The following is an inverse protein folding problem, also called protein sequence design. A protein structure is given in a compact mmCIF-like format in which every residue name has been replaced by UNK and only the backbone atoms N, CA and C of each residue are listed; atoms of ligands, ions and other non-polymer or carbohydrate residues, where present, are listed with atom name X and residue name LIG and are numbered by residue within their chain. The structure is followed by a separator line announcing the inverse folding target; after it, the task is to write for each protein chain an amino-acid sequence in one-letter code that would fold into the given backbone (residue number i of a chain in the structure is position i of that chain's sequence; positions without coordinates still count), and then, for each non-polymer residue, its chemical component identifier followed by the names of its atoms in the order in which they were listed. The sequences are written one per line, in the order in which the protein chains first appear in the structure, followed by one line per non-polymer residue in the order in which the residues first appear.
data_IF_025937159314
#
_entry.id   IF_025937159314
#
_cell.length_a   1.000
_cell.length_b   1.000
_cell.length_c   1.000
_cell.angle_alpha   90.00
_cell.angle_beta   90.00
_cell.angle_gamma   90.00
#
_symmetry.space_group_name_H-M   'P 1'
#
loop_
_entity.id
_entity.type
_entity.pdbx_description
1 polymer ?
#
# COMPACT_ATOMS: atom_id res chain seq x y z
N UNK A 1 -14.15 -0.76 -11.31
CA UNK A 1 -14.79 -0.01 -10.55
C UNK A 1 -14.03 1.06 -9.67
N UNK A 2 -13.48 1.91 -9.85
CA UNK A 2 -13.15 3.08 -8.43
C UNK A 2 -14.06 4.04 -8.35
N UNK A 3 -14.86 3.74 -7.87
CA UNK A 3 -15.35 4.93 -7.11
C UNK A 3 -14.71 6.26 -6.91
N UNK A 4 -14.55 7.43 -7.83
CA UNK A 4 -14.34 8.37 -7.80
C UNK A 4 -14.96 9.48 -6.38
N UNK A 5 -13.72 9.49 -5.00
CA UNK A 5 -14.66 10.30 -4.19
C UNK A 5 -14.98 11.39 -4.21
N UNK A 6 -16.08 12.20 -4.10
CA UNK A 6 -16.66 13.53 -4.32
C UNK A 6 -15.82 14.57 -3.37
N UNK A 7 -15.37 15.17 -4.39
CA UNK A 7 -14.27 16.71 -3.81
C UNK A 7 -14.95 17.44 -2.47
N UNK A 8 -16.42 17.15 -2.41
CA UNK A 8 -17.00 18.01 -1.51
C UNK A 8 -17.02 17.40 -0.28
N UNK A 9 -16.16 16.75 0.33
CA UNK A 9 -16.06 15.89 1.92
C UNK A 9 -14.74 15.87 2.03
N UNK A 10 -13.91 17.07 1.35
CA UNK A 10 -12.60 17.36 1.83
C UNK A 10 -12.37 18.68 1.91
N UNK A 11 -13.31 19.11 2.42
CA UNK A 11 -13.37 21.11 2.55
C UNK A 11 -13.09 21.42 3.87
N UNK A 12 -13.56 20.94 4.48
CA UNK A 12 -13.21 20.63 6.54
C UNK A 12 -11.38 20.58 6.71
N UNK A 13 -11.00 19.68 5.79
CA UNK A 13 -9.39 19.46 6.45
C UNK A 13 -8.48 20.42 6.30
N UNK A 14 -8.73 21.49 5.54
CA UNK A 14 -7.73 22.69 5.17
C UNK A 14 -7.11 23.46 5.29
N UNK A 15 -7.20 23.41 7.05
CA UNK A 15 -6.32 24.54 8.12
C UNK A 15 -6.17 23.86 8.83
N UNK A 16 -5.81 22.33 9.30
CA UNK A 16 -4.89 21.48 10.15
C UNK A 16 -4.25 20.74 9.69
N UNK A 17 -2.67 20.35 10.50
CA UNK A 17 -1.78 19.69 10.12
C UNK A 17 -2.43 18.08 10.04
N UNK A 18 -1.69 17.57 9.24
CA UNK A 18 -2.60 15.93 8.77
C UNK A 18 -1.92 14.72 9.71
N UNK A 19 -2.69 14.24 10.34
CA UNK A 19 -2.11 13.06 11.14
C UNK A 19 -2.79 11.44 10.36
N UNK A 20 -1.99 10.75 10.45
CA UNK A 20 -2.44 9.57 9.41
C UNK A 20 -2.06 8.18 10.84
N UNK A 21 -2.80 7.43 11.21
CA UNK A 21 -2.44 6.26 11.62
C UNK A 21 -2.66 4.86 10.62
N UNK A 22 -1.25 4.60 10.57
CA UNK A 22 -1.36 3.41 9.53
C UNK A 22 -1.03 2.20 10.41
N UNK A 23 -1.82 1.13 9.95
CA UNK A 23 -1.99 -0.28 10.48
C UNK A 23 -1.35 -0.65 9.75
N UNK A 24 -0.51 -1.69 10.12
CA UNK A 24 0.60 -2.73 9.19
C UNK A 24 -0.53 -3.79 9.00
N UNK A 25 0.00 -4.53 7.72
CA UNK A 25 -0.16 -5.68 6.96
C UNK A 25 -0.62 -7.07 8.37
N UNK A 26 -1.63 -7.95 8.84
CA UNK A 26 -2.22 -8.39 9.89
C UNK A 26 -0.69 -9.79 9.63
N UNK A 27 -0.11 -10.11 8.62
CA UNK A 27 0.79 -10.76 8.82
C UNK A 27 2.08 -10.79 9.26
N UNK A 28 2.27 -9.48 9.03
CA UNK A 28 3.54 -8.73 9.62
C UNK A 28 3.34 -8.81 11.16
N UNK A 29 2.05 -8.67 11.99
CA UNK A 29 1.50 -8.56 13.18
C UNK A 29 1.93 -9.61 13.76
N UNK A 30 1.39 -10.97 13.20
CA UNK A 30 1.59 -12.25 13.58
C UNK A 30 3.19 -12.94 13.89
N UNK A 31 4.18 -12.35 13.92
CA UNK A 31 5.66 -12.53 13.81
C UNK A 31 6.06 -12.55 15.12
N UNK A 32 7.14 -13.11 15.31
CA UNK A 32 7.95 -12.85 15.97
C UNK A 32 8.26 -11.59 16.65
N UNK A 33 8.53 -11.24 17.81
CA UNK A 33 8.38 -9.87 18.64
C UNK A 33 10.03 -9.06 17.48
N UNK A 34 11.28 -9.80 17.31
CA UNK A 34 12.42 -9.42 16.41
C UNK A 34 12.20 -9.07 15.31
N UNK A 35 11.47 -10.39 14.85
CA UNK A 35 10.96 -9.88 13.57
C UNK A 35 10.06 -9.23 12.50
N UNK A 36 9.09 -8.46 13.68
CA UNK A 36 8.18 -7.45 13.27
C UNK A 36 8.15 -6.23 13.67
N UNK A 37 9.70 -6.25 14.65
CA UNK A 37 10.26 -4.96 14.66
C UNK A 37 11.61 -4.14 13.52
N UNK A 38 12.06 -5.30 13.02
CA UNK A 38 12.62 -5.29 11.42
C UNK A 38 11.49 -4.69 11.04
N UNK A 39 10.55 -5.22 10.63
CA UNK A 39 10.13 -5.01 9.84
C UNK A 39 9.06 -3.81 9.68
N UNK A 40 8.68 -3.42 10.83
CA UNK A 40 8.05 -2.38 11.03
C UNK A 40 8.93 -0.97 10.40
N UNK A 41 10.60 -1.03 11.24
CA UNK A 41 11.30 -0.25 10.88
C UNK A 41 11.51 -0.05 9.88
N UNK A 42 11.44 -1.26 9.04
CA UNK A 42 11.57 -1.03 7.50
C UNK A 42 10.47 -0.62 6.72
N UNK A 43 9.49 -0.46 7.41
CA UNK A 43 8.31 0.28 6.68
C UNK A 43 8.32 1.86 6.96
N UNK A 44 8.65 1.56 8.13
CA UNK A 44 8.87 3.43 8.48
C UNK A 44 9.87 4.09 7.41
N UNK A 45 10.96 3.24 7.34
CA UNK A 45 12.23 3.97 6.28
C UNK A 45 11.16 3.93 4.42
N UNK A 46 10.51 3.06 4.42
CA UNK A 46 10.02 3.00 2.85
C UNK A 46 8.74 4.38 3.03
N UNK A 47 8.36 4.23 4.07
CA UNK A 47 7.34 5.68 4.30
C UNK A 47 7.97 6.52 4.16
N UNK A 48 8.97 6.87 5.04
CA UNK A 48 10.04 8.23 4.70
C UNK A 48 11.06 8.24 3.58
N UNK A 49 11.21 7.57 3.10
CA UNK A 49 11.57 7.50 1.25
C UNK A 49 10.53 7.38 0.44
N UNK A 50 9.22 7.38 0.77
CA UNK A 50 7.94 8.03 -0.25
C UNK A 50 7.21 9.63 0.12
N UNK A 51 7.56 9.74 1.40
CA UNK A 51 6.53 10.86 1.44
C UNK A 51 7.76 12.41 2.51
N UNK A 52 9.09 11.87 2.73
CA UNK A 52 9.62 12.91 2.62
C UNK A 52 10.52 13.86 1.69
N UNK A 53 10.01 13.14 0.15
CA UNK A 53 9.90 14.45 -1.23
C UNK A 53 9.21 15.13 -1.37
N UNK A 54 8.16 14.94 -0.54
CA UNK A 54 6.55 15.65 -0.56
C UNK A 54 6.78 16.50 -0.18
N UNK A 55 6.95 16.29 1.71
CA UNK A 55 6.86 17.07 2.72
C UNK A 55 8.16 16.55 3.84
N UNK A 56 8.80 18.24 3.63
CA UNK A 56 9.75 17.49 4.94
C UNK A 56 9.93 17.33 6.51
N UNK A 57 8.40 18.04 6.46
CA UNK A 57 7.97 18.43 8.14
C UNK A 57 7.52 16.72 8.72
N UNK A 58 7.13 15.74 7.32
CA UNK A 58 6.74 15.02 7.99
C UNK A 58 7.10 14.16 9.09
N UNK A 59 6.69 13.57 10.36
CA UNK A 59 7.39 12.46 11.44
C UNK A 59 6.53 11.75 11.54
N UNK A 60 7.76 10.84 11.65
CA UNK A 60 7.12 8.94 11.86
C UNK A 60 7.32 8.08 12.96
N UNK A 61 6.37 7.75 13.66
CA UNK A 61 6.72 7.37 14.80
C UNK A 61 6.02 6.03 15.00
N UNK A 62 6.82 4.55 15.34
CA UNK A 62 6.35 3.96 14.88
C UNK A 62 5.28 3.62 16.85
N UNK A 63 4.28 3.21 16.51
CA UNK A 63 3.58 2.74 18.53
C UNK A 63 3.55 1.84 18.15
N UNK A 64 2.85 0.88 19.33
CA UNK A 64 2.87 -0.48 19.68
C UNK A 64 1.86 -1.25 18.74
N UNK A 65 1.28 -0.77 17.73
CA UNK A 65 0.40 -1.80 16.81
C UNK A 65 0.19 -0.77 15.28
N UNK A 66 0.44 0.73 15.39
CA UNK A 66 0.35 1.34 14.29
C UNK A 66 1.78 2.35 14.01
N UNK A 67 1.71 3.07 13.09
CA UNK A 67 2.28 3.71 12.46
C UNK A 67 1.38 5.36 12.12
N UNK A 68 2.28 6.32 13.09
CA UNK A 68 1.93 7.37 13.36
C UNK A 68 2.55 8.17 12.14
N UNK A 69 1.91 8.92 11.17
CA UNK A 69 2.66 10.03 10.45
C UNK A 69 2.09 11.23 10.37
N UNK A 70 2.94 11.98 10.81
CA UNK A 70 2.21 13.36 10.80
C UNK A 70 3.20 14.39 9.95
N UNK A 71 2.19 15.36 9.67
CA UNK A 71 2.43 16.40 8.71
C UNK A 71 1.93 18.05 9.21
N UNK A 72 3.12 18.38 8.92
CA UNK A 72 2.41 20.05 9.25
C UNK A 72 2.54 20.85 7.90
N UNK A 73 2.07 20.48 6.72
CA UNK A 73 1.58 21.19 5.95
C UNK A 73 0.08 20.94 5.81
N UNK A 74 -0.29 22.29 5.75
CA UNK A 74 -1.68 22.56 5.20
C UNK A 74 -2.12 22.59 3.84
N UNK A 75 -0.74 22.61 2.91
CA UNK A 75 -1.26 22.19 1.45
C UNK A 75 -2.13 21.16 1.01
N UNK A 76 -3.44 20.84 0.59
CA UNK A 76 -4.20 20.15 0.18
C UNK A 76 -3.66 19.23 -0.65
N UNK A 77 -2.82 19.32 -2.15
CA UNK A 77 -2.30 19.18 -2.68
C UNK A 77 -1.21 17.61 -2.46
N UNK A 78 -0.83 18.85 -1.17
CA UNK A 78 0.77 17.53 -0.82
C UNK A 78 0.34 16.56 0.23
N UNK A 79 -0.97 16.90 0.94
CA UNK A 79 -1.92 16.19 1.82
C UNK A 79 -2.01 15.07 0.69
N UNK A 80 -2.55 15.48 -0.37
CA UNK A 80 -3.29 14.39 -1.08
C UNK A 80 -2.17 13.19 -2.00
N UNK A 81 -1.22 14.19 -2.17
CA UNK A 81 0.20 13.44 -2.81
C UNK A 81 0.23 12.04 -1.74
N UNK A 82 0.61 12.67 -0.36
CA UNK A 82 0.82 11.57 1.16
C UNK A 82 -0.08 10.29 0.64
N UNK A 83 -1.30 10.91 0.81
CA UNK A 83 -2.29 9.80 1.16
C UNK A 83 -2.05 8.68 -0.09
N UNK A 84 -2.31 9.60 -1.10
CA UNK A 84 -1.75 8.33 -2.51
C UNK A 84 -0.69 7.36 -2.26
N UNK A 85 0.76 8.21 -1.96
CA UNK A 85 1.89 7.50 -1.63
C UNK A 85 1.60 6.34 -0.67
N UNK A 86 0.94 6.84 0.22
CA UNK A 86 0.72 5.61 1.22
C UNK A 86 0.17 4.55 0.57
N UNK A 87 -1.43 4.60 -0.12
CA UNK A 87 -2.11 3.73 -0.52
C UNK A 87 -1.12 2.72 -1.32
N UNK A 88 0.03 3.22 -2.34
CA UNK A 88 1.12 2.57 -3.00
C UNK A 88 2.39 1.87 -2.01
N UNK A 89 2.28 1.57 -0.64
CA UNK A 89 3.51 1.14 -0.18
C UNK A 89 3.09 -0.58 0.30
N UNK A 90 3.88 -0.96 -0.12
CA UNK A 90 4.00 -2.60 0.35
C UNK A 90 3.83 -2.44 1.87
N UNK A 91 3.38 -3.41 2.43
CA UNK A 91 3.67 -3.31 4.08
C UNK A 91 1.86 -2.45 4.54
N UNK A 92 1.28 -1.97 4.29
CA UNK A 92 0.74 -1.23 4.85
C UNK A 92 -0.77 -1.66 4.44
N UNK A 93 -1.91 -2.50 5.57
CA UNK A 93 -2.91 -2.75 5.62
C UNK A 93 -3.78 -1.49 5.21
N UNK A 94 -3.96 -0.72 5.85
CA UNK A 94 -5.27 0.49 5.57
C UNK A 94 -4.20 1.68 6.43
N UNK A 95 -5.26 2.79 6.69
CA UNK A 95 -4.57 3.77 7.46
C UNK A 95 -5.92 4.73 7.30
N UNK A 96 -5.88 5.80 8.32
CA UNK A 96 -6.60 6.74 8.87
C UNK A 96 -6.71 7.95 8.61
N UNK A 97 -6.96 9.30 8.43
CA UNK A 97 -6.76 10.32 8.85
C UNK A 97 -7.26 10.29 10.02
N UNK A 98 -7.03 11.29 11.37
CA UNK A 98 -7.12 11.13 12.23
C UNK A 98 -7.21 12.51 13.21
N UNK A 99 -7.89 12.96 13.76
CA UNK A 99 -7.42 14.21 14.86
C UNK A 99 -7.25 13.48 16.51
N UNK A 100 -6.19 14.23 16.86
CA UNK A 100 -5.74 13.59 18.06
C UNK A 100 -6.09 14.81 19.13
N UNK A 101 -6.63 14.53 20.72
CA UNK A 101 -6.87 15.66 21.62
C UNK A 101 -6.39 15.04 23.14
N UNK A 102 -6.07 15.68 23.57
CA UNK A 102 -5.70 15.38 25.30
C UNK A 102 -7.48 14.63 25.63
N UNK A 103 -7.23 13.80 26.56
CA UNK A 103 -8.78 13.26 27.23
C UNK A 103 -9.08 13.89 28.54
N UNK A 104 -9.78 15.18 28.66
CA UNK A 104 -9.97 15.70 29.78
C UNK A 104 -11.17 15.25 30.37
N UNK A 105 -12.22 14.98 29.94
CA UNK A 105 -13.40 14.97 30.41
C UNK A 105 -14.23 14.15 29.37
N UNK A 106 -15.28 13.81 29.35
CA UNK A 106 -16.68 12.81 28.47
C UNK A 106 -17.64 14.49 28.27
N UNK A 107 -17.51 15.43 28.33
CA UNK A 107 -17.91 16.61 27.98
C UNK A 107 -17.08 17.30 26.61
N UNK A 108 -15.97 17.22 26.94
CA UNK A 108 -14.98 17.74 25.74
C UNK A 108 -14.86 16.67 24.92
N UNK A 109 -14.67 15.63 25.43
CA UNK A 109 -14.84 14.16 23.78
C UNK A 109 -16.04 14.57 23.25
N UNK A 110 -17.18 14.48 24.09
CA UNK A 110 -18.64 14.88 23.24
C UNK A 110 -18.07 16.00 22.12
N UNK A 111 -17.80 17.43 22.77
CA UNK A 111 -18.00 18.68 21.98
C UNK A 111 -17.18 18.28 20.96
N UNK A 112 -16.36 17.45 20.67
CA UNK A 112 -15.35 17.52 19.71
C UNK A 112 -15.78 16.30 18.69
N UNK A 113 -16.43 15.60 19.30
CA UNK A 113 -16.82 14.48 18.59
C UNK A 113 -17.91 14.91 17.68
N UNK A 114 -18.80 15.86 18.51
CA UNK A 114 -20.20 16.51 17.85
C UNK A 114 -19.61 17.54 16.68
N UNK A 115 -18.67 18.05 16.54
CA UNK A 115 -18.29 19.36 15.78
C UNK A 115 -17.47 18.34 14.61
N UNK A 116 -16.80 17.36 14.34
CA UNK A 116 -16.40 16.35 13.99
C UNK A 116 -17.50 15.45 13.06
N UNK A 117 -18.46 14.94 13.53
CA UNK A 117 -19.78 14.20 13.12
C UNK A 117 -20.85 14.43 12.64
N UNK A 118 -21.08 16.05 13.11
CA UNK A 118 -22.34 16.70 13.16
C UNK A 118 -23.24 16.45 11.69
N UNK A 119 -22.03 16.81 10.98
CA UNK A 119 -22.90 17.25 9.15
C UNK A 119 -22.89 15.66 8.42
N UNK A 120 -21.90 14.65 9.14
CA UNK A 120 -22.32 13.55 8.31
C UNK A 120 -23.08 12.50 9.29
N UNK A 121 -23.61 12.81 10.26
CA UNK A 121 -25.02 12.23 11.31
C UNK A 121 -26.27 12.96 10.71
N UNK A 122 -26.60 14.12 9.95
CA UNK A 122 -27.68 14.93 9.90
C UNK A 122 -28.40 13.32 8.72
N UNK A 123 -29.96 13.37 8.87
CA UNK A 123 -30.79 12.68 7.89
C UNK A 123 -29.95 11.05 7.91
N UNK A 124 -29.11 10.33 8.97
CA UNK A 124 -28.53 9.68 8.65
C UNK A 124 -28.84 8.44 10.11
N UNK A 125 -28.35 7.29 9.71
CA UNK A 125 -28.67 6.20 10.95
C UNK A 125 -27.01 6.15 11.39
N UNK A 126 -26.16 5.77 12.37
CA UNK A 126 -25.26 5.74 12.88
C UNK A 126 -25.06 4.55 14.39
N UNK A 127 -23.86 4.30 14.26
CA UNK A 127 -23.27 4.23 16.05
C UNK A 127 -21.96 3.88 16.22
N UNK A 128 -21.91 4.60 17.49
CA UNK A 128 -20.77 4.43 17.95
C UNK A 128 -20.08 3.44 18.66
N UNK A 129 -18.65 3.68 17.87
CA UNK A 129 -17.81 2.66 18.43
C UNK A 129 -16.85 3.10 19.16
N UNK A 130 -16.14 2.80 20.16
CA UNK A 130 -15.17 2.96 21.18
C UNK A 130 -14.51 2.27 21.36
N UNK A 131 -13.00 2.10 21.16
CA UNK A 131 -12.22 1.67 21.53
C UNK A 131 -11.00 2.32 22.72
N UNK A 132 -10.86 1.09 24.03
CA UNK A 132 -10.25 1.53 25.06
C UNK A 132 -8.92 0.85 24.99
N UNK A 133 -7.95 1.94 24.77
CA UNK A 133 -6.56 0.62 25.67
C UNK A 133 -5.86 1.88 27.23
N UNK A 134 -5.89 0.99 28.36
CA UNK A 134 -5.78 2.06 29.76
C UNK A 134 -6.41 1.52 30.69
N UNK A 135 -6.30 2.63 32.00
CA UNK A 135 -6.87 2.67 32.80
C UNK A 135 -7.89 3.65 32.97
N UNK A 136 -9.38 3.85 33.39
CA UNK A 136 -10.47 4.64 33.30
C UNK A 136 -11.47 3.74 33.79
N UNK A 137 -11.92 4.68 34.57
CA UNK A 137 -13.33 4.69 35.63
C UNK A 137 -14.76 4.26 34.61
N UNK A 138 -14.51 3.77 33.37
CA UNK A 138 -15.55 3.49 32.06
C UNK A 138 -15.35 2.65 31.57
N UNK A 139 -16.30 1.75 30.80
CA UNK A 139 -15.91 0.98 29.74
C UNK A 139 -16.38 1.24 28.47
N UNK A 140 -16.02 0.63 27.18
CA UNK A 140 -16.18 1.45 26.23
C UNK A 140 -17.79 1.33 26.13
N UNK A 141 -18.36 0.91 26.77
CA UNK A 141 -19.88 0.59 26.09
C UNK A 141 -20.49 1.48 27.08
N UNK A 142 -20.06 1.80 28.24
CA UNK A 142 -20.38 3.25 28.88
C UNK A 142 -20.56 4.25 27.93
N UNK A 143 -19.13 4.29 27.09
CA UNK A 143 -18.83 5.33 26.56
C UNK A 143 -19.62 5.91 25.49
N UNK A 144 -20.21 4.34 24.58
CA UNK A 144 -20.69 4.33 23.36
C UNK A 144 -22.22 5.01 23.71
N UNK A 145 -22.95 4.48 24.84
CA UNK A 145 -24.17 5.09 25.36
C UNK A 145 -24.19 6.47 25.33
N UNK A 146 -23.39 7.10 26.26
CA UNK A 146 -23.27 8.40 26.48
C UNK A 146 -23.21 9.07 25.28
N UNK A 147 -22.56 8.94 25.01
CA UNK A 147 -21.99 9.62 23.42
C UNK A 147 -22.91 9.50 22.50
N UNK A 148 -23.34 8.14 22.45
CA UNK A 148 -24.98 8.02 21.34
C UNK A 148 -26.09 8.52 21.51
N UNK A 149 -26.16 8.53 23.02
CA UNK A 149 -27.27 9.42 23.81
C UNK A 149 -27.21 10.51 23.11
N UNK A 150 -26.51 11.70 24.01
CA UNK A 150 -25.97 13.18 23.20
C UNK A 150 -25.72 13.40 21.71
N UNK A 151 -25.73 12.86 20.84
CA UNK A 151 -25.63 12.82 19.55
C UNK A 151 -26.72 12.67 18.88
N UNK A 152 -28.05 11.63 19.57
CA UNK A 152 -28.70 11.42 19.09
C UNK A 152 -29.82 12.91 19.54
N UNK A 153 -29.79 13.19 20.70
CA UNK A 153 -30.40 14.26 20.99
C UNK A 153 -29.91 15.75 20.39
N UNK A 154 -28.67 15.59 19.77
CA UNK A 154 -28.55 16.87 19.06
C UNK A 154 -28.28 17.06 17.48
N UNK A 155 -28.25 16.08 17.01
CA UNK A 155 -28.14 16.00 15.54
C UNK A 155 -29.60 15.50 14.81
N UNK A 156 -29.72 16.60 13.88
CA UNK A 156 -31.69 16.60 13.27
C UNK A 156 -31.41 15.31 12.60
N UNK A 157 -32.70 14.71 12.78
CA UNK A 157 -33.31 13.73 11.84
C UNK A 157 -32.27 12.55 12.34
N UNK A 158 -31.06 12.16 13.02
CA UNK A 158 -30.36 10.99 12.92
C UNK A 158 -30.90 9.58 13.88
N UNK A 159 -30.74 8.65 13.76
CA UNK A 159 -31.28 7.57 14.21
C UNK A 159 -30.29 6.45 15.18
N UNK A 160 -30.36 5.49 15.52
CA UNK A 160 -29.47 4.88 15.87
C UNK A 160 -29.54 3.27 15.23
N UNK A 161 -28.22 2.79 14.65
CA UNK A 161 -28.61 1.54 14.11
C UNK A 161 -26.95 0.47 14.24
N UNK A 162 -27.08 -0.29 15.29
CA UNK A 162 -26.20 -1.09 15.64
C UNK A 162 -25.53 -2.04 14.48
N UNK A 163 -26.51 -2.11 13.68
CA UNK A 163 -26.29 -3.46 12.65
C UNK A 163 -25.83 -2.92 11.60
N UNK A 164 -26.10 -1.87 10.72
CA UNK A 164 -25.59 -1.89 9.27
C UNK A 164 -26.17 0.04 9.78
N UNK A 165 -25.12 0.21 10.30
CA UNK A 165 -25.35 2.27 10.63
C UNK A 165 -24.80 2.67 8.94
N UNK A 166 -25.65 4.07 8.41
CA UNK A 166 -25.13 4.49 7.20
C UNK A 166 -23.67 4.99 8.07
N UNK A 167 -23.60 5.99 8.68
CA UNK A 167 -22.25 6.47 9.33
C UNK A 167 -21.70 5.71 10.92
N UNK A 168 -20.11 5.05 11.10
CA UNK A 168 -19.53 4.50 12.39
C UNK A 168 -18.71 5.98 13.13
N UNK A 169 -19.22 6.23 13.97
CA UNK A 169 -18.68 7.45 15.20
C UNK A 169 -17.60 6.43 15.37
N UNK A 170 -16.12 6.55 15.10
CA UNK A 170 -15.25 5.34 15.67
C UNK A 170 -14.30 6.82 16.32
N UNK A 171 -14.52 6.49 17.97
CA UNK A 171 -13.36 7.08 18.70
C UNK A 171 -12.31 6.07 19.64
N UNK A 172 -11.50 6.08 19.60
CA UNK A 172 -10.24 5.49 20.37
C UNK A 172 -9.66 6.41 21.13
N UNK A 173 -9.49 5.82 21.77
CA UNK A 173 -9.31 6.26 23.66
C UNK A 173 -8.09 5.68 24.03
N UNK A 174 -6.87 6.19 24.07
CA UNK A 174 -4.93 5.63 24.75
C UNK A 174 -4.98 6.53 25.22
N UNK A 175 -5.10 5.73 27.07
CA UNK A 175 -4.12 6.57 28.14
C UNK A 175 -5.23 8.15 28.06
N UNK A 176 -4.69 8.80 28.12
CA UNK A 176 -4.63 10.49 28.23
C UNK A 176 -4.63 11.13 27.30
N UNK A 177 -5.08 10.41 25.65
CA UNK A 177 -5.33 10.83 24.77
C UNK A 177 -6.71 10.25 23.60
N UNK A 178 -7.29 10.98 22.93
CA UNK A 178 -8.36 10.34 22.13
C UNK A 178 -8.35 10.49 20.75
N UNK A 179 -8.55 9.57 19.69
CA UNK A 179 -8.31 9.91 18.14
C UNK A 179 -9.76 9.89 17.80
N UNK A 180 -10.51 11.10 16.76
CA UNK A 180 -11.69 10.80 16.08
C UNK A 180 -11.02 10.90 15.09
N UNK A 181 -11.45 9.55 14.18
CA UNK A 181 -10.98 9.42 12.64
C UNK A 181 -12.14 9.36 11.46
N UNK A 182 -11.12 10.47 10.30
CA UNK A 182 -12.39 11.07 9.29
C UNK A 182 -12.34 9.79 8.40
N UNK A 183 -11.58 9.19 7.56
CA UNK A 183 -11.11 8.37 6.57
C UNK A 183 -10.62 7.61 6.50
N UNK A 184 -11.09 6.56 5.69
CA UNK A 184 -10.41 4.83 5.67
C UNK A 184 -10.11 4.93 4.54
N UNK A 185 -8.54 4.46 4.17
CA UNK A 185 -7.52 4.40 2.79
C UNK A 185 -6.97 2.96 3.11
N UNK A 186 -7.25 1.95 2.24
CA UNK A 186 -7.36 0.90 2.05
C UNK A 186 -5.62 1.14 1.29
N UNK A 187 -4.69 0.19 2.08
CA UNK A 187 -3.36 -0.50 1.52
C UNK A 187 -2.92 -0.98 0.68
N UNK A 188 -2.07 -1.01 0.50
CA UNK A 188 -1.71 -2.61 -1.10
C UNK A 188 -1.33 -3.56 0.06
N UNK A 189 -1.34 -3.73 1.23
CA UNK A 189 -0.90 -5.23 2.06
C UNK A 189 0.41 -5.84 1.57
N UNK A 190 0.83 -7.01 2.09
CA UNK A 190 2.03 -7.33 1.96
C UNK A 190 3.20 -7.45 2.33
N UNK A 191 3.91 -6.90 1.98
CA UNK A 191 5.42 -6.84 3.03
C UNK A 191 6.67 -5.77 2.51
N UNK A 192 7.13 -4.76 3.66
CA UNK A 192 7.56 -3.41 3.29
C UNK A 192 9.10 -3.87 2.03
N UNK A 193 9.31 -2.94 1.31
CA UNK A 193 10.37 -3.36 0.12
C UNK A 193 11.33 -3.53 0.89
N UNK A 194 12.41 -4.73 0.58
CA UNK A 194 13.38 -4.61 0.77
C UNK A 194 13.08 -5.73 2.47
N UNK A 195 11.86 -6.37 2.63
CA UNK A 195 12.05 -7.24 3.53
C UNK A 195 12.48 -8.56 3.40
N UNK A 196 12.40 -8.81 1.55
CA UNK A 196 13.18 -10.14 0.86
C UNK A 196 14.28 -9.37 0.43
N UNK A 197 14.74 -10.68 0.02
CA UNK A 197 16.11 -10.57 -1.14
C UNK A 197 15.61 -10.38 -2.50
N UNK A 198 16.76 -10.12 -3.25
CA UNK A 198 16.26 -9.31 -4.60
C UNK A 198 16.58 -10.54 -5.17
N UNK A 199 15.30 -10.34 -6.40
CA UNK A 199 15.25 -10.88 -7.33
C UNK A 199 15.06 -10.30 -9.03
N UNK A 200 15.31 -11.16 -9.63
CA UNK A 200 15.23 -10.60 -11.54
C UNK A 200 14.20 -11.07 -11.96
N UNK A 201 12.94 -10.36 -12.60
CA UNK A 201 12.03 -9.92 -13.28
C UNK A 201 12.02 -10.19 -14.33
N UNK A 202 11.65 -11.08 -15.57
CA UNK A 202 11.72 -11.10 -16.88
C UNK A 202 10.55 -10.56 -17.47
N UNK A 203 10.64 -9.40 -17.65
CA UNK A 203 9.28 -8.28 -17.92
C UNK A 203 9.78 -8.20 -19.64
N UNK A 204 8.14 -8.41 -20.24
CA UNK A 204 8.12 -8.19 -21.50
C UNK A 204 7.45 -7.11 -22.16
N UNK A 205 6.93 -6.33 -21.46
CA UNK A 205 6.00 -5.52 -21.69
C UNK A 205 4.57 -5.92 -21.80
N UNK A 206 4.26 -7.30 -21.57
CA UNK A 206 2.81 -7.60 -21.61
C UNK A 206 2.22 -7.75 -20.06
N UNK A 207 1.25 -7.77 -20.24
CA UNK A 207 0.26 -7.44 -18.82
C UNK A 207 1.14 -8.84 -17.67
N UNK A 208 0.98 -9.62 -17.97
CA UNK A 208 1.51 -10.80 -17.11
C UNK A 208 2.57 -10.84 -16.09
N UNK A 209 3.97 -10.07 -17.68
CA UNK A 209 5.05 -10.17 -16.48
C UNK A 209 5.29 -9.22 -15.44
N UNK A 210 4.53 -7.91 -16.04
CA UNK A 210 3.75 -6.81 -15.37
C UNK A 210 3.67 -6.63 -13.76
N UNK A 211 2.26 -7.62 -14.24
CA UNK A 211 1.83 -8.49 -12.79
C UNK A 211 2.49 -8.99 -11.54
N UNK A 212 3.10 -10.17 -12.43
CA UNK A 212 4.18 -10.93 -11.66
C UNK A 212 5.36 -9.93 -10.78
N UNK A 213 5.76 -9.12 -11.48
CA UNK A 213 6.72 -7.81 -11.52
C UNK A 213 6.31 -7.57 -9.81
N UNK A 214 4.73 -6.74 -9.73
CA UNK A 214 4.10 -6.30 -9.15
C UNK A 214 3.73 -6.56 -7.98
N UNK A 215 3.49 -8.13 -7.89
CA UNK A 215 3.10 -9.30 -6.68
C UNK A 215 4.08 -9.23 -6.22
N UNK A 216 5.72 -10.17 -6.87
CA UNK A 216 6.59 -9.79 -5.82
C UNK A 216 6.99 -8.97 -5.20
N UNK A 217 7.31 -6.99 -5.71
CA UNK A 217 7.67 -6.31 -4.76
C UNK A 217 6.39 -5.97 -3.62
N UNK A 218 5.16 -6.10 -3.97
CA UNK A 218 4.51 -6.26 -2.91
C UNK A 218 4.54 -7.35 -1.54
N UNK A 219 5.52 -8.75 -2.41
CA UNK A 219 5.75 -9.81 -1.40
C UNK A 219 7.00 -8.35 -0.52
N UNK A 220 7.33 -7.55 -0.93
CA UNK A 220 8.64 -7.03 -0.43
C UNK A 220 10.31 -7.56 -1.17
N UNK A 221 10.09 -7.89 -1.85
CA UNK A 221 11.41 -8.38 -2.87
C UNK A 221 11.62 -6.95 -3.34
N UNK A 222 13.12 -6.91 -3.76
CA UNK A 222 13.94 -5.80 -4.58
C UNK A 222 13.43 -6.39 -6.23
N UNK A 223 12.77 -5.95 -6.64
CA UNK A 223 12.73 -6.59 -8.16
C UNK A 223 13.40 -5.18 -8.99
N UNK A 224 14.88 -6.13 -9.90
CA UNK A 224 15.16 -5.48 -10.70
C UNK A 224 14.84 -6.17 -12.27
N UNK A 225 14.87 -5.41 -13.21
CA UNK A 225 13.94 -5.87 -14.35
C UNK A 225 15.13 -5.98 -15.62
N UNK A 226 15.01 -7.47 -16.50
CA UNK A 226 15.41 -7.97 -17.43
C UNK A 226 14.45 -8.03 -18.78
N UNK A 227 15.04 -7.45 -19.64
CA UNK A 227 13.91 -7.57 -20.90
C UNK A 227 15.31 -8.36 -22.08
N UNK A 228 14.16 -8.80 -22.70
CA UNK A 228 14.91 -9.29 -23.79
C UNK A 228 14.31 -9.05 -25.41
N UNK A 229 15.10 -8.05 -26.05
CA UNK A 229 15.11 -7.32 -26.99
C UNK A 229 14.70 -7.84 -28.39
N UNK A 230 13.63 -8.35 -28.97
CA UNK A 230 13.30 -8.60 -30.20
C UNK A 230 12.39 -8.06 -30.77
N UNK A 231 12.23 -6.41 -30.44
CA UNK A 231 10.66 -5.75 -31.26
C UNK A 231 11.87 -4.39 -31.47
N UNK A 232 13.32 -3.91 -31.55
CA UNK A 232 13.76 -2.70 -31.41
C UNK A 232 13.43 -1.87 -30.33
N UNK A 233 13.98 -0.59 -30.64
CA UNK A 233 14.31 0.33 -29.93
C UNK A 233 13.26 0.93 -29.49
N UNK A 234 11.92 0.87 -29.80
CA UNK A 234 10.66 1.48 -29.71
C UNK A 234 9.89 0.47 -28.72
N UNK A 235 10.01 -0.93 -28.96
CA UNK A 235 9.31 -1.83 -28.04
C UNK A 235 10.09 -1.49 -26.58
N UNK A 236 11.63 -1.58 -26.73
CA UNK A 236 12.58 -1.70 -24.90
C UNK A 236 12.04 -0.16 -24.86
N UNK A 237 11.75 1.09 -24.98
CA UNK A 237 11.16 1.98 -24.34
C UNK A 237 9.83 1.64 -23.87
N UNK A 238 9.09 1.65 -24.67
CA UNK A 238 8.25 0.50 -24.42
C UNK A 238 7.74 0.00 -22.17
N UNK A 239 8.50 -1.07 -22.69
CA UNK A 239 8.86 -2.11 -21.80
C UNK A 239 9.57 -1.22 -20.35
N UNK A 240 10.28 -0.27 -21.04
CA UNK A 240 11.34 0.63 -19.48
C UNK A 240 10.18 1.54 -19.01
N UNK A 241 9.65 2.06 -19.83
CA UNK A 241 8.44 3.04 -19.27
C UNK A 241 6.90 2.34 -18.05
N UNK A 242 7.13 1.12 -18.44
CA UNK A 242 6.19 0.22 -17.55
C UNK A 242 6.90 -0.09 -16.41
N UNK A 243 8.52 -1.03 -16.81
CA UNK A 243 9.56 -0.99 -15.35
C UNK A 243 9.42 0.26 -14.36
N UNK A 244 9.62 1.59 -15.38
CA UNK A 244 9.76 3.04 -14.31
C UNK A 244 8.64 3.05 -13.51
N UNK A 245 7.21 3.05 -14.00
CA UNK A 245 5.76 2.98 -13.61
C UNK A 245 5.97 1.89 -12.23
N UNK A 246 6.78 0.91 -12.63
CA UNK A 246 6.18 0.04 -11.33
C UNK A 246 7.42 0.06 -10.15
N UNK A 247 8.52 0.23 -10.08
CA UNK A 247 9.69 1.07 -9.81
C UNK A 247 9.11 1.95 -9.06
N UNK A 248 9.04 3.23 -9.69
CA UNK A 248 8.70 4.45 -9.18
C UNK A 248 7.26 4.55 -7.92
N UNK A 249 6.09 3.76 -8.00
CA UNK A 249 5.29 3.62 -7.69
C UNK A 249 5.27 2.92 -6.40
N UNK A 250 5.41 1.48 -6.49
CA UNK A 250 5.42 0.55 -5.57
C UNK A 250 7.32 -0.06 -4.87
N UNK A 251 8.10 0.69 -5.72
CA UNK A 251 9.66 0.57 -4.92
C UNK A 251 10.24 1.76 -4.40
N UNK A 252 9.17 2.53 -3.77
CA UNK A 252 10.24 3.60 -3.38
C UNK A 252 11.62 3.70 -2.07
N UNK A 253 12.42 4.20 -2.59
CA UNK A 253 13.44 4.13 -1.93
C UNK A 253 14.58 3.06 -2.85
N UNK A 254 13.95 1.74 -3.46
CA UNK A 254 14.99 0.86 -4.36
C UNK A 254 15.16 1.53 -5.55
N UNK A 255 16.11 1.48 -6.25
CA UNK A 255 16.73 2.22 -7.43
C UNK A 255 16.20 0.55 -8.24
N UNK A 256 15.34 0.42 -9.40
CA UNK A 256 15.29 -0.80 -9.41
C UNK A 256 16.36 -0.78 -11.12
N UNK A 257 16.95 -1.69 -11.14
CA UNK A 257 17.78 -2.32 -12.40
C UNK A 257 17.00 -2.14 -13.65
N UNK A 258 16.93 -1.54 -15.08
CA UNK A 258 16.45 -2.23 -16.12
C UNK A 258 17.68 -3.00 -16.97
N UNK A 259 17.95 -4.01 -17.20
CA UNK A 259 19.09 -4.67 -18.19
C UNK A 259 18.33 -5.22 -19.52
N UNK A 260 18.86 -4.67 -21.09
CA UNK A 260 18.18 -4.63 -21.52
C UNK A 260 19.20 -5.92 -22.56
N UNK A 261 19.04 -6.96 -23.13
CA UNK A 261 19.75 -7.72 -23.92
C UNK A 261 19.01 -7.97 -25.18
N UNK A 262 19.95 -7.65 -26.21
CA UNK A 262 19.63 -7.90 -27.59
C UNK A 262 19.65 -9.15 -28.05
N UNK A 263 18.96 -9.59 -28.53
CA UNK A 263 18.30 -11.64 -29.05
C UNK A 263 18.46 -11.64 -30.04
N UNK A 264 18.28 -10.61 -31.28
CA UNK A 264 18.12 -10.55 -32.63
C UNK A 264 19.22 -11.41 -32.96
N UNK A 265 20.67 -11.53 -32.86
CA UNK A 265 21.12 -12.71 -33.16
C UNK A 265 21.20 -14.24 -32.75
N UNK A 266 20.22 -14.48 -31.67
CA UNK A 266 19.93 -15.83 -31.05
C UNK A 266 18.64 -15.92 -31.89
N UNK A 267 18.03 -15.02 -32.75
CA UNK A 267 16.88 -14.99 -33.31
C UNK A 267 17.21 -15.65 -34.70
N UNK A 268 18.02 -15.11 -35.24
CA UNK A 268 18.83 -15.62 -36.37
C UNK A 268 19.41 -16.97 -36.74
N UNK A 269 19.94 -17.53 -35.49
CA UNK A 269 20.84 -18.61 -35.09
C UNK A 269 19.66 -19.44 -35.25
N UNK A 270 18.30 -19.47 -34.58
CA UNK A 270 17.27 -20.09 -34.30
C UNK A 270 16.76 -20.47 -35.44
N UNK A 271 16.61 -19.85 -36.54
CA UNK A 271 15.74 -19.36 -37.85
C UNK A 271 15.98 -20.45 -38.54
N UNK A 272 17.54 -20.26 -38.31
CA UNK A 272 18.64 -21.30 -39.49
C UNK A 272 18.70 -22.44 -38.84
N UNK A 273 19.03 -22.96 -37.29
CA UNK A 273 19.79 -24.34 -37.21
C UNK A 273 18.59 -25.05 -36.52
N UNK A 274 17.41 -24.76 -36.39
CA UNK A 274 16.48 -25.01 -35.32
C UNK A 274 14.83 -25.41 -35.93
N UNK A 275 14.02 -26.44 -35.78
CA UNK A 275 13.25 -26.68 -36.03
C UNK A 275 11.95 -26.00 -36.14
N UNK A 276 10.95 -25.33 -36.47
CA UNK A 276 10.12 -24.03 -36.26
C UNK A 276 9.52 -25.31 -35.32
N UNK A 277 8.96 -26.20 -35.16
CA UNK A 277 8.18 -26.53 -34.07
C UNK A 277 9.16 -26.36 -32.15
N UNK A 278 10.00 -26.48 -32.50
CA UNK A 278 11.24 -26.09 -31.21
C UNK A 278 11.30 -24.63 -30.96
N UNK A 279 11.28 -23.92 -31.77
CA UNK A 279 12.27 -22.55 -32.17
C UNK A 279 11.52 -21.66 -30.49
N UNK A 280 10.78 -22.03 -30.47
CA UNK A 280 9.64 -20.75 -28.87
C UNK A 280 10.29 -21.64 -28.16
N UNK A 281 10.49 -22.94 -27.83
CA UNK A 281 11.05 -23.34 -26.49
C UNK A 281 12.56 -23.31 -26.03
N UNK A 282 13.46 -23.66 -27.70
CA UNK A 282 14.89 -23.41 -27.43
C UNK A 282 15.03 -21.86 -27.06
N UNK A 283 14.57 -20.69 -27.72
CA UNK A 283 14.55 -19.36 -27.42
C UNK A 283 14.39 -18.98 -25.93
N UNK A 284 13.01 -19.49 -25.08
CA UNK A 284 12.95 -19.60 -23.87
C UNK A 284 14.18 -19.97 -22.80
N UNK A 285 14.65 -21.07 -23.31
CA UNK A 285 15.53 -21.99 -22.60
C UNK A 285 16.97 -20.82 -22.67
N UNK A 286 17.14 -20.46 -24.07
CA UNK A 286 18.30 -19.32 -24.04
C UNK A 286 17.91 -18.26 -23.29
N UNK A 287 16.92 -17.54 -22.89
CA UNK A 287 16.38 -16.66 -22.44
C UNK A 287 16.24 -17.18 -20.84
N UNK A 288 16.73 -17.71 -20.10
CA UNK A 288 16.56 -18.75 -18.57
C UNK A 288 17.98 -18.48 -18.49
N UNK A 289 18.70 -19.60 -19.23
CA UNK A 289 20.15 -19.49 -19.32
C UNK A 289 20.82 -18.19 -18.95
N UNK A 290 20.58 -17.39 -19.66
CA UNK A 290 20.81 -15.68 -19.07
C UNK A 290 20.90 -15.24 -17.94
N UNK A 291 19.43 -15.48 -18.04
CA UNK A 291 18.71 -14.43 -16.56
C UNK A 291 19.70 -15.49 -15.43
N UNK A 292 19.97 -17.03 -15.32
CA UNK A 292 20.53 -17.56 -14.56
C UNK A 292 22.01 -17.07 -14.39
N UNK A 293 22.39 -16.77 -15.18
CA UNK A 293 24.17 -15.92 -15.64
C UNK A 293 24.08 -14.80 -14.56
N UNK A 294 23.15 -13.77 -14.75
CA UNK A 294 22.91 -12.70 -14.53
C UNK A 294 22.29 -12.80 -13.15
N UNK A 295 21.90 -13.82 -12.28
CA UNK A 295 21.89 -14.36 -11.00
C UNK A 295 22.73 -14.38 -10.64
N UNK A 296 23.40 -15.12 -10.34
CA UNK A 296 25.07 -15.75 -10.36
C UNK A 296 25.75 -14.06 -9.93
N UNK A 297 26.01 -13.09 -11.23
CA UNK A 297 26.82 -12.48 -10.96
C UNK A 297 26.54 -11.24 -9.89
N UNK A 298 25.07 -11.11 -10.27
CA UNK A 298 24.59 -10.16 -9.68
C UNK A 298 23.66 -10.17 -7.76
N UNK A 299 23.77 -11.81 -7.53
CA UNK A 299 23.03 -11.99 -6.34
C UNK A 299 21.94 -11.96 -6.41
N UNK A 300 20.89 -12.54 -7.69
CA UNK A 300 19.39 -12.65 -7.56
C UNK A 300 19.39 -13.61 -6.94
N UNK A 301 18.17 -13.70 -5.96
CA UNK A 301 17.94 -15.58 -5.23
C UNK A 301 16.77 -15.75 -6.22
N UNK A 302 16.17 -15.66 -7.06
CA UNK A 302 15.20 -16.45 -8.02
C UNK A 302 14.78 -15.45 -9.51
N UNK A 303 14.38 -15.97 -10.57
CA UNK A 303 13.83 -15.26 -11.68
C UNK A 303 12.53 -15.52 -11.50
N UNK A 304 11.75 -14.43 -12.08
CA UNK A 304 9.89 -13.92 -11.93
C UNK A 304 10.28 -14.13 -13.42
N UNK A 305 9.11 -15.12 -13.40
CA UNK A 305 8.10 -14.91 -14.74
C UNK A 305 6.85 -14.55 -14.55
N UNK A 306 6.25 -14.02 -15.94
CA UNK A 306 4.67 -14.20 -15.94
C UNK A 306 4.02 -14.96 -16.48
N UNK A 307 4.50 -16.32 -16.55
CA UNK A 307 3.77 -17.40 -17.14
C UNK A 307 2.70 -18.29 -16.67
N UNK A 308 2.02 -18.74 -16.91
CA UNK A 308 0.35 -19.20 -16.78
C UNK A 308 -0.01 -20.31 -17.16
N UNK A 309 -0.42 -21.36 -16.61
CA UNK A 309 -0.67 -22.52 -17.26
C UNK A 309 -1.67 -22.62 -18.37
N UNK A 310 -1.33 -23.02 -19.12
CA UNK A 310 -2.36 -23.19 -20.31
C UNK A 310 -2.82 -22.23 -20.92
N UNK A 311 -2.35 -21.03 -21.06
CA UNK A 311 -2.38 -19.43 -21.81
C UNK A 311 -1.66 -19.41 -22.99
N UNK A 312 -0.26 -19.82 -23.57
CA UNK A 312 -0.29 -20.49 -24.71
C UNK A 312 0.86 -21.73 -24.85
N UNK A 313 1.01 -22.06 -26.23
CA UNK A 313 1.18 -23.54 -26.20
C UNK A 313 2.37 -23.58 -25.91
N UNK A 314 3.77 -22.55 -25.69
CA UNK A 314 4.68 -22.68 -24.98
C UNK A 314 4.89 -22.69 -23.25
N UNK A 315 3.26 -22.70 -22.57
CA UNK A 315 3.10 -23.09 -21.36
C UNK A 315 2.59 -23.80 -20.91
N UNK A 316 2.66 -25.34 -21.81
CA UNK A 316 1.64 -26.00 -21.27
C UNK A 316 3.01 -26.76 -19.72
N UNK A 317 2.76 -27.75 -19.02
CA UNK A 317 3.06 -27.92 -17.67
C UNK A 317 4.40 -29.12 -18.38
N UNK A 318 4.26 -29.81 -19.82
CA UNK A 318 5.11 -30.43 -20.36
C UNK A 318 6.71 -29.34 -21.28
N UNK A 319 6.42 -28.43 -20.90
CA UNK A 319 6.95 -26.60 -21.48
C UNK A 319 7.43 -26.03 -20.82
N UNK A 320 6.74 -26.60 -19.60
CA UNK A 320 7.37 -24.94 -18.06
C UNK A 320 8.45 -26.31 -17.52
#
# INVERSE_FOLDING_TARGET
MQQFVSSAQFNHLHHHSMILLVRIFPEIAIKSRPVRKRLVQRLCSNIGLACHPLDKTIKIKSLWDKIKVSSESTDPKVQQLVIRKLQQIPGIQDFSIVEDFDFLNSDDLFTKTLLHYQDQLTDRSFAVRVKRVGIHPFTSLDLEREIGRRLLETCSNSSVNLTKPDVTVKIEIKDDQFYLYHHYYPGLNGYPIGAQEKVLSLISGGFDSSVSSFLMMQKGCKVDFLFFNLGGYAHELGVKEVSKYLSSNYSDGYGSSFISVNFEPIIAELMESIDPKYRGLILKRCMLKIAEQLCQVNDYKAIITGESLGQVSSQTLINL
#
